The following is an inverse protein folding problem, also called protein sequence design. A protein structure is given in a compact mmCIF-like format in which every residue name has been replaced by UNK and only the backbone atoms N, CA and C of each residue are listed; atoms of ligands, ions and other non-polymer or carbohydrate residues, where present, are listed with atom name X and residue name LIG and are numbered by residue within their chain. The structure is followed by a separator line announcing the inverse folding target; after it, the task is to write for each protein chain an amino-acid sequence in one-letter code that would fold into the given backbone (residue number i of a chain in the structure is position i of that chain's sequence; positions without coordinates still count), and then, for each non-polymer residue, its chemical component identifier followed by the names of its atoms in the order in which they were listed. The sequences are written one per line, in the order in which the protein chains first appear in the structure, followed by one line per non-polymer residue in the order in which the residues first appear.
data_IF_573536096841
#
_entry.id   IF_573536096841
#
_cell.length_a   1.000
_cell.length_b   1.000
_cell.length_c   1.000
_cell.angle_alpha   90.00
_cell.angle_beta   90.00
_cell.angle_gamma   90.00
#
_symmetry.space_group_name_H-M   'P 1'
#
loop_
_entity.id
_entity.type
_entity.pdbx_description
1 polymer ?
#
# COMPACT_ATOMS: atom_id res chain seq x y z
N UNK A 1 46.59 -23.91 38.91
CA UNK A 1 45.85 -22.74 38.57
C UNK A 1 45.46 -21.68 37.67
N UNK A 2 44.66 -21.82 37.04
CA UNK A 2 43.26 -21.93 36.93
C UNK A 2 42.52 -20.33 36.55
N UNK A 3 42.65 -20.22 35.36
CA UNK A 3 41.90 -19.15 35.17
C UNK A 3 40.77 -19.07 33.71
N UNK A 4 39.07 -18.61 34.73
CA UNK A 4 38.48 -19.22 34.02
C UNK A 4 38.00 -18.40 32.94
N UNK A 5 37.20 -19.38 32.40
CA UNK A 5 36.92 -18.53 30.52
C UNK A 5 35.38 -17.86 31.28
N UNK A 6 35.33 -16.80 30.86
CA UNK A 6 34.30 -16.12 31.03
C UNK A 6 33.23 -16.74 29.34
N UNK A 7 32.14 -17.22 29.55
CA UNK A 7 31.04 -18.09 28.40
C UNK A 7 30.15 -16.66 29.11
N UNK A 8 29.76 -15.42 28.45
CA UNK A 8 28.64 -14.66 29.11
C UNK A 8 28.02 -14.19 27.86
N UNK A 9 26.28 -14.38 27.90
CA UNK A 9 25.47 -13.74 27.19
C UNK A 9 24.91 -13.54 25.98
N UNK A 10 25.26 -14.66 24.97
CA UNK A 10 24.42 -14.17 23.51
C UNK A 10 23.22 -14.31 23.57
N UNK A 11 22.37 -15.28 24.57
CA UNK A 11 20.94 -15.73 24.37
C UNK A 11 19.82 -14.57 24.78
N UNK A 12 20.27 -13.41 25.20
CA UNK A 12 19.29 -12.81 25.95
C UNK A 12 18.27 -11.76 24.81
N UNK A 13 19.16 -11.45 24.29
CA UNK A 13 18.37 -10.18 22.97
C UNK A 13 18.05 -10.80 21.78
N UNK A 14 17.33 -12.15 21.69
CA UNK A 14 16.53 -12.94 20.62
C UNK A 14 14.99 -12.59 21.26
N UNK A 15 15.15 -13.03 22.35
CA UNK A 15 14.00 -13.15 23.20
C UNK A 15 12.71 -11.94 23.45
N UNK A 16 13.56 -11.04 23.73
CA UNK A 16 12.93 -9.64 23.98
C UNK A 16 12.79 -8.98 22.50
N UNK A 17 13.20 -9.16 21.52
CA UNK A 17 12.80 -8.69 19.97
C UNK A 17 11.88 -8.96 19.53
N UNK A 18 11.77 -10.55 20.06
CA UNK A 18 10.73 -11.29 19.91
C UNK A 18 9.27 -11.10 20.42
N UNK A 19 9.01 -10.47 21.40
CA UNK A 19 8.40 -10.51 22.56
C UNK A 19 7.58 -8.63 22.13
N UNK A 20 8.61 -7.90 22.14
CA UNK A 20 8.12 -6.64 21.48
C UNK A 20 7.38 -6.74 20.15
N UNK A 21 7.85 -7.22 19.65
CA UNK A 21 7.69 -7.56 17.96
C UNK A 21 6.05 -7.98 17.78
N UNK A 22 6.24 -8.93 18.63
CA UNK A 22 4.55 -9.55 18.70
C UNK A 22 3.14 -8.78 19.09
N UNK A 23 3.95 -8.21 20.49
CA UNK A 23 2.55 -7.19 20.79
C UNK A 23 2.04 -5.89 20.13
N UNK A 24 3.14 -5.29 19.22
CA UNK A 24 3.02 -4.56 18.16
C UNK A 24 1.98 -4.59 17.22
N UNK A 25 2.24 -5.96 16.63
CA UNK A 25 1.10 -6.69 15.95
C UNK A 25 -0.23 -7.10 16.26
N UNK A 26 -0.09 -7.25 17.87
CA UNK A 26 -1.57 -7.61 18.22
C UNK A 26 -2.27 -6.24 18.62
N UNK A 27 -1.55 -5.39 19.03
CA UNK A 27 -1.69 -3.75 18.83
C UNK A 27 -2.25 -3.37 17.61
N UNK A 28 -1.64 -3.41 16.40
CA UNK A 28 -1.81 -3.12 15.58
C UNK A 28 -3.44 -3.58 14.49
N UNK A 29 -3.76 -5.20 14.90
CA UNK A 29 -5.06 -6.05 14.94
C UNK A 29 -5.87 -5.34 15.23
N UNK A 30 -5.48 -5.25 16.59
CA UNK A 30 -6.78 -4.24 17.53
C UNK A 30 -7.21 -2.64 16.82
N UNK A 31 -6.46 -2.22 16.12
CA UNK A 31 -6.50 -0.70 15.76
C UNK A 31 -7.83 -0.83 14.01
N UNK A 32 -7.05 -2.17 13.44
CA UNK A 32 -7.13 -2.62 11.95
C UNK A 32 -7.81 -4.07 11.85
N UNK A 33 -8.89 -4.75 12.74
CA UNK A 33 -9.67 -5.58 13.14
C UNK A 33 -9.96 -6.51 11.64
N UNK A 34 -10.69 -5.15 10.49
CA UNK A 34 -11.06 -5.78 9.31
C UNK A 34 -9.59 -5.93 8.15
N UNK A 35 -8.71 -5.73 8.26
CA UNK A 35 -7.78 -5.73 7.99
C UNK A 35 -6.81 -7.05 8.51
N UNK A 36 -6.99 -8.16 9.59
CA UNK A 36 -6.71 -8.58 10.02
C UNK A 36 -6.05 -9.71 9.05
N UNK A 37 -6.86 -9.90 7.80
CA UNK A 37 -6.30 -11.14 7.24
C UNK A 37 -5.07 -10.77 6.29
N UNK A 38 -4.83 -9.55 5.75
CA UNK A 38 -3.96 -8.90 4.88
C UNK A 38 -2.66 -8.88 5.73
N UNK A 39 -2.77 -8.43 7.39
CA UNK A 39 -1.88 -7.60 7.65
C UNK A 39 -1.03 -9.64 8.10
N UNK A 40 -2.15 -10.71 8.18
CA UNK A 40 -1.62 -12.15 8.53
C UNK A 40 -0.27 -12.71 7.08
N UNK A 41 -1.17 -11.93 6.02
CA UNK A 41 -0.76 -12.41 4.73
C UNK A 41 0.46 -11.73 4.34
N UNK A 42 0.82 -10.63 4.87
CA UNK A 42 1.76 -9.45 4.85
C UNK A 42 2.78 -9.21 6.05
N UNK A 43 3.09 -10.71 6.45
CA UNK A 43 3.69 -10.43 7.96
C UNK A 43 4.67 -8.93 7.91
N UNK A 44 5.83 -9.24 7.15
CA UNK A 44 6.72 -8.10 6.88
C UNK A 44 6.61 -6.70 6.86
N UNK A 45 4.86 -6.68 6.56
CA UNK A 45 4.42 -5.32 6.10
C UNK A 45 4.19 -4.85 7.50
N UNK A 46 3.32 -6.00 8.06
CA UNK A 46 2.28 -5.46 9.69
C UNK A 46 4.04 -5.19 10.21
N UNK A 47 5.05 -6.09 10.09
CA UNK A 47 6.26 -5.78 11.31
C UNK A 47 6.68 -3.89 11.39
N UNK A 48 7.10 -3.72 9.94
CA UNK A 48 7.06 -2.03 9.66
C UNK A 48 5.99 -1.57 10.41
N UNK A 49 4.62 -1.51 10.49
CA UNK A 49 3.57 -1.16 10.44
C UNK A 49 3.28 -1.01 11.93
N UNK A 50 3.81 -2.09 12.58
CA UNK A 50 3.52 -2.09 14.01
C UNK A 50 4.66 -1.47 14.93
N UNK A 51 5.71 -0.37 14.06
CA UNK A 51 6.49 0.12 14.80
C UNK A 51 6.56 1.56 14.90
N UNK A 52 4.74 2.12 14.41
CA UNK A 52 4.89 3.51 14.42
C UNK A 52 2.78 3.51 14.28
N UNK A 53 2.43 2.82 15.28
CA UNK A 53 0.57 2.70 15.41
C UNK A 53 -0.08 3.98 15.95
N UNK A 54 0.71 4.92 16.47
CA UNK A 54 0.00 6.20 16.64
C UNK A 54 -0.10 6.69 15.06
N UNK A 55 1.63 6.83 14.47
CA UNK A 55 1.57 7.49 12.67
C UNK A 55 0.77 6.49 12.10
N UNK A 56 0.00 5.42 12.45
CA UNK A 56 -0.86 4.61 11.73
C UNK A 56 -2.53 5.37 12.06
N UNK A 57 -2.79 5.60 12.71
CA UNK A 57 -4.00 5.78 13.46
C UNK A 57 -4.28 7.41 12.73
N UNK A 58 -2.85 8.01 12.84
CA UNK A 58 -3.00 9.13 11.84
C UNK A 58 -3.23 9.40 10.81
N UNK A 59 -2.57 8.88 9.98
CA UNK A 59 -2.39 8.43 8.59
C UNK A 59 -3.89 7.70 8.12
N UNK A 60 -5.11 7.25 8.62
CA UNK A 60 -5.98 6.93 8.49
C UNK A 60 -6.89 8.15 8.40
N UNK A 61 -6.65 8.56 9.25
CA UNK A 61 -7.84 9.98 9.45
C UNK A 61 -7.28 10.98 8.69
N UNK A 62 -6.29 11.45 7.68
CA UNK A 62 -5.52 11.77 6.77
C UNK A 62 -6.21 11.19 5.74
N UNK A 63 -6.25 10.05 5.15
CA UNK A 63 -6.72 9.38 4.14
C UNK A 63 -7.88 9.67 4.15
N UNK A 64 -8.88 9.71 5.14
CA UNK A 64 -10.02 9.81 5.12
C UNK A 64 -10.65 11.15 4.98
N UNK A 65 -9.96 12.80 4.86
CA UNK A 65 -9.45 13.85 4.49
C UNK A 65 -9.78 13.90 3.16
N UNK A 66 -8.57 13.14 2.83
CA UNK A 66 -8.16 12.82 1.19
C UNK A 66 -9.08 12.22 0.21
N UNK A 67 -9.98 11.33 0.86
CA UNK A 67 -10.94 10.28 -0.02
C UNK A 67 -12.04 10.25 1.14
N UNK A 68 -13.20 11.80 1.39
CA UNK A 68 -14.36 11.69 1.84
C UNK A 68 -15.65 10.53 1.77
N UNK A 69 -15.77 10.10 0.09
CA UNK A 69 -16.46 9.34 0.25
C UNK A 69 -16.21 8.00 0.05
N UNK A 70 -14.73 7.50 -0.18
CA UNK A 70 -14.69 6.33 -0.68
C UNK A 70 -14.21 5.54 1.16
N UNK A 71 -14.01 4.13 0.61
CA UNK A 71 -13.96 3.18 1.98
C UNK A 71 -12.49 3.40 2.18
N UNK A 72 -12.04 3.91 2.69
CA UNK A 72 -10.68 4.01 3.19
C UNK A 72 -9.70 2.68 3.80
N UNK A 73 -10.66 1.62 4.39
CA UNK A 73 -10.17 0.66 4.57
C UNK A 73 -9.78 -0.28 4.25
N UNK A 74 -10.97 -0.64 3.19
CA UNK A 74 -11.01 -1.37 2.46
C UNK A 74 -9.94 -1.06 0.86
N UNK A 75 -9.78 0.14 0.79
CA UNK A 75 -8.25 0.88 0.02
C UNK A 75 -7.20 0.48 0.44
N UNK A 76 -7.21 0.46 1.62
CA UNK A 76 -5.96 0.33 2.51
C UNK A 76 -5.62 -1.43 2.21
N UNK A 77 -6.72 -2.00 2.87
CA UNK A 77 -6.90 -3.45 2.69
C UNK A 77 -6.33 -3.92 1.22
N UNK A 78 -6.55 -3.68 0.00
CA UNK A 78 -6.23 -3.93 -1.06
C UNK A 78 -4.48 -3.55 -1.39
N UNK A 79 -3.99 -2.41 -0.30
CA UNK A 79 -2.56 -2.14 -0.48
C UNK A 79 -2.00 -1.40 1.27
N UNK A 80 -2.08 -2.55 1.79
CA UNK A 80 -1.28 -1.98 3.09
C UNK A 80 0.10 -1.12 3.02
N UNK A 81 0.65 -1.21 2.06
CA UNK A 81 2.00 -0.75 1.94
C UNK A 81 1.90 1.16 1.79
N UNK A 82 0.63 1.74 1.28
CA UNK A 82 0.30 2.87 1.08
C UNK A 82 0.46 3.84 2.34
N UNK A 83 0.27 2.76 3.62
CA UNK A 83 0.43 3.66 5.16
C UNK A 83 2.00 3.56 5.89
N UNK A 84 2.66 2.93 4.62
CA UNK A 84 4.31 3.30 4.81
C UNK A 84 4.60 4.64 4.53
N UNK A 85 5.72 5.12 5.26
CA UNK A 85 5.92 6.65 5.14
C UNK A 85 6.19 7.38 3.72
N UNK A 86 7.29 6.39 2.92
CA UNK A 86 7.74 6.38 1.47
C UNK A 86 6.52 6.63 0.58
N UNK A 87 5.54 5.95 1.03
CA UNK A 87 4.14 5.64 0.01
C UNK A 87 3.40 6.97 0.15
N UNK A 88 2.62 6.79 1.58
CA UNK A 88 2.10 7.70 2.26
C UNK A 88 2.29 9.15 1.98
N UNK A 89 4.18 10.03 1.54
CA UNK A 89 3.81 10.94 1.19
C UNK A 89 3.62 11.52 -0.09
N UNK A 90 3.47 10.89 -0.88
CA UNK A 90 2.82 10.68 -2.17
C UNK A 90 1.89 10.85 -2.49
N UNK A 91 1.04 10.39 -1.80
CA UNK A 91 -0.65 9.94 -2.15
C UNK A 91 -1.02 11.55 -2.66
N UNK A 92 -1.06 12.45 -2.00
CA UNK A 92 -1.89 13.61 -2.27
C UNK A 92 -1.29 14.01 -3.76
N UNK A 93 0.08 14.16 -4.65
CA UNK A 93 0.84 14.70 -5.35
C UNK A 93 0.26 13.59 -6.72
N UNK A 94 0.40 12.75 -6.29
CA UNK A 94 -0.21 11.55 -7.16
C UNK A 94 -1.39 11.76 -7.27
N UNK A 95 -2.25 11.92 -6.47
CA UNK A 95 -3.64 12.47 -6.81
C UNK A 95 -3.97 13.12 -7.96
N UNK A 96 -3.42 14.23 -7.56
CA UNK A 96 -3.22 15.09 -8.06
C UNK A 96 -2.81 15.18 -9.63
N UNK A 97 -1.63 14.60 -9.95
CA UNK A 97 -1.17 14.38 -10.90
C UNK A 97 -2.39 13.46 -11.81
N UNK A 98 -3.34 12.27 -11.23
CA UNK A 98 -4.01 11.63 -11.38
C UNK A 98 -5.16 12.41 -12.30
N UNK A 99 -5.68 13.31 -11.55
CA UNK A 99 -6.40 14.24 -11.66
C UNK A 99 -6.39 15.02 -13.49
N UNK A 100 -4.79 15.48 -12.99
CA UNK A 100 -4.87 16.40 -13.89
C UNK A 100 -4.32 15.52 -15.24
N UNK A 101 -4.37 14.26 -15.62
CA UNK A 101 -3.74 13.40 -16.68
C UNK A 101 -5.22 12.63 -17.29
N UNK A 102 -6.01 12.20 -16.53
CA UNK A 102 -7.25 11.60 -16.86
C UNK A 102 -8.18 12.99 -16.62
N UNK A 103 -8.52 13.99 -17.22
CA UNK A 103 -9.66 14.98 -17.08
C UNK A 103 -11.18 14.04 -17.28
N UNK A 104 -11.82 14.75 -16.50
CA UNK A 104 -13.56 14.33 -16.57
C UNK A 104 -13.53 12.54 -16.43
N UNK A 105 -12.86 11.96 -15.78
CA UNK A 105 -12.37 10.32 -15.21
C UNK A 105 -12.86 10.69 -13.87
N UNK A 106 -13.24 9.86 -13.33
CA UNK A 106 -14.08 9.77 -12.03
C UNK A 106 -12.56 9.00 -10.76
N UNK A 107 -11.67 9.73 -10.90
CA UNK A 107 -9.86 9.21 -10.34
C UNK A 107 -9.87 8.62 -9.01
N UNK A 108 -10.84 8.95 -8.16
CA UNK A 108 -11.17 8.69 -6.96
C UNK A 108 -12.04 7.34 -6.78
N UNK A 109 -13.08 6.95 -7.74
CA UNK A 109 -13.31 5.84 -7.65
C UNK A 109 -12.19 4.32 -8.42
N UNK A 110 -11.33 5.13 -9.42
CA UNK A 110 -10.61 4.68 -10.39
C UNK A 110 -9.62 4.20 -8.80
N UNK A 111 -8.84 5.03 -8.14
CA UNK A 111 -7.96 4.39 -6.81
C UNK A 111 -9.10 3.93 -5.88
N UNK A 112 -10.38 3.85 -5.52
CA UNK A 112 -10.44 2.80 -4.81
C UNK A 112 -10.91 1.47 -5.30
N UNK A 113 -10.96 1.73 -6.53
CA UNK A 113 -10.70 0.22 -6.70
C UNK A 113 -9.31 -0.43 -6.96
N UNK A 114 -8.74 0.31 -7.28
CA UNK A 114 -7.22 0.10 -7.74
C UNK A 114 -6.27 0.70 -7.32
N UNK A 115 -5.94 0.87 -5.94
CA UNK A 115 -5.29 2.01 -5.37
C UNK A 115 -3.87 2.19 -5.64
N UNK A 116 -3.00 0.45 -5.92
CA UNK A 116 -2.15 0.63 -6.72
C UNK A 116 -1.49 1.57 -7.78
N UNK A 117 -2.94 2.24 -8.63
CA UNK A 117 -2.66 2.81 -9.12
C UNK A 117 -2.34 4.57 -9.18
N UNK A 118 -2.44 5.12 -7.83
CA UNK A 118 -1.66 5.91 -6.85
C UNK A 118 -0.11 5.97 -7.50
N UNK A 119 0.54 4.96 -7.32
CA UNK A 119 2.12 4.56 -7.52
C UNK A 119 2.62 4.24 -8.60
N UNK A 120 1.83 3.94 -10.04
CA UNK A 120 2.30 3.49 -11.04
C UNK A 120 2.61 5.21 -11.93
N UNK A 121 3.28 4.41 -13.03
CA UNK A 121 3.38 5.24 -14.30
C UNK A 121 2.50 5.28 -14.82
N UNK A 122 1.82 6.60 -14.69
CA UNK A 122 0.10 7.35 -15.28
C UNK A 122 0.64 7.03 -16.65
N UNK A 123 1.41 7.82 -17.46
CA UNK A 123 1.59 7.42 -18.61
C UNK A 123 2.48 6.38 -19.56
N UNK A 124 2.63 5.50 -18.70
CA UNK A 124 3.00 4.47 -19.85
C UNK A 124 1.82 3.45 -19.52
N UNK A 125 1.04 3.46 -18.12
CA UNK A 125 -0.38 2.80 -18.38
C UNK A 125 -1.22 2.82 -19.18
N UNK A 126 -1.03 4.58 -19.73
CA UNK A 126 -2.20 5.21 -20.79
C UNK A 126 -1.61 5.04 -22.29
N UNK A 127 -0.53 4.94 -22.38
CA UNK A 127 0.38 4.54 -23.63
C UNK A 127 0.00 2.96 -24.12
N UNK A 128 0.48 1.68 -22.82
CA UNK A 128 -0.09 0.75 -23.47
C UNK A 128 -1.67 0.03 -23.27
N UNK A 129 -2.61 1.21 -22.60
CA UNK A 129 -3.85 1.26 -22.81
C UNK A 129 -4.23 1.78 -24.56
N UNK A 130 -3.78 2.50 -25.06
CA UNK A 130 -3.88 3.38 -26.39
C UNK A 130 -3.15 2.16 -27.60
N UNK A 131 -2.24 1.76 -27.12
CA UNK A 131 -1.97 0.26 -28.12
C UNK A 131 -2.74 -1.05 -27.63
N UNK A 132 -3.33 -1.33 -26.83
CA UNK A 132 -4.05 -2.23 -26.85
C UNK A 132 -5.96 -2.40 -27.16
N UNK A 133 -6.00 -0.78 -27.10
CA UNK A 133 -7.21 -0.65 -27.42
C UNK A 133 -7.74 0.54 -28.19
N UNK A 134 -8.72 0.36 -28.86
CA UNK A 134 -8.92 1.79 -29.85
C UNK A 134 -9.49 3.03 -28.96
N UNK A 135 -9.02 4.19 -29.50
CA UNK A 135 -9.78 5.49 -28.73
C UNK A 135 -8.86 5.76 -27.53
N UNK A 136 -10.09 6.95 -26.33
CA UNK A 136 -9.38 7.52 -25.43
C UNK A 136 -9.32 6.48 -24.55
N UNK A 137 -7.92 6.33 -24.05
CA UNK A 137 -7.76 5.19 -22.56
C UNK A 137 -8.90 5.86 -21.62
N UNK A 138 -8.70 7.05 -20.62
CA UNK A 138 -9.60 7.61 -19.84
C UNK A 138 -10.85 7.39 -19.90
N UNK A 139 -11.63 7.35 -20.95
CA UNK A 139 -13.10 6.89 -21.21
C UNK A 139 -13.11 5.36 -21.02
N UNK A 140 -11.77 4.73 -21.34
CA UNK A 140 -12.08 3.27 -21.44
C UNK A 140 -11.73 2.71 -19.71
N UNK A 141 -10.86 3.39 -18.91
CA UNK A 141 -10.67 3.31 -17.39
C UNK A 141 -12.10 3.83 -16.85
N UNK A 142 -12.37 5.18 -17.01
CA UNK A 142 -13.79 5.47 -16.81
C UNK A 142 -14.97 4.55 -16.76
N UNK A 143 -15.08 3.78 -17.47
CA UNK A 143 -16.04 2.56 -17.63
C UNK A 143 -15.56 1.22 -17.38
N UNK A 144 -14.66 0.99 -17.29
CA UNK A 144 -13.67 0.00 -16.60
C UNK A 144 -12.79 0.05 -16.06
N UNK A 145 -12.53 0.05 -14.54
CA UNK A 145 -10.97 0.16 -14.09
C UNK A 145 -10.28 -0.93 -14.07
N UNK A 146 -10.95 -2.33 -13.95
CA UNK A 146 -9.95 -3.80 -14.16
C UNK A 146 -9.38 -3.74 -15.20
N UNK A 147 -8.99 -2.50 -16.72
CA UNK A 147 -8.40 -2.55 -17.27
C UNK A 147 -7.04 -1.90 -17.16
N UNK A 148 -6.78 -1.36 -16.29
CA UNK A 148 -5.83 -1.25 -15.23
C UNK A 148 -4.90 -2.27 -15.36
N UNK A 149 -5.49 -3.48 -14.35
CA UNK A 149 -4.58 -4.71 -14.26
C UNK A 149 -4.57 -5.35 -15.59
N UNK A 150 -4.80 -5.16 -16.49
CA UNK A 150 -4.92 -5.62 -18.17
C UNK A 150 -3.79 -5.02 -18.33
N UNK A 151 -3.63 -3.69 -18.39
CA UNK A 151 -2.34 -2.53 -18.70
C UNK A 151 -1.04 -3.57 -17.83
N UNK A 152 -1.41 -3.45 -16.86
CA UNK A 152 0.26 -4.02 -16.12
C UNK A 152 0.59 -5.20 -16.14
N UNK A 153 -0.50 -5.76 -16.24
CA UNK A 153 -0.07 -7.38 -16.56
C UNK A 153 0.44 -7.76 -18.02
N UNK A 154 0.49 -7.09 -18.70
CA UNK A 154 1.04 -6.63 -20.66
C UNK A 154 2.00 -6.13 -20.47
N UNK A 155 2.20 -5.69 -19.36
CA UNK A 155 4.08 -4.55 -19.29
C UNK A 155 4.95 -6.00 -19.23
N UNK A 156 4.41 -6.90 -17.75
CA UNK A 156 5.59 -7.87 -17.86
C UNK A 156 5.85 -9.02 -18.60
N UNK A 157 4.56 -8.59 -19.62
CA UNK A 157 5.06 -9.64 -20.91
C UNK A 157 5.27 -9.23 -22.06
N UNK A 158 5.60 -7.67 -22.34
CA UNK A 158 6.44 -7.11 -22.91
C UNK A 158 8.14 -7.24 -23.01
N UNK A 159 8.44 -7.27 -22.27
CA UNK A 159 9.99 -7.63 -22.13
C UNK A 159 10.93 -8.70 -22.98
N UNK A 160 10.01 -8.69 -24.52
CA UNK A 160 11.21 -9.57 -25.13
C UNK A 160 11.40 -8.76 -26.30
#
# INVERSE_FOLDING_TARGET
MGRTVRIRDDHQSASDQSQSSDSGIEELLYLLPDLAEQLRLNKQLSLRLSKDIPGIAVKLVKLRAIFPDSNVLEMVGKRLSMLLDEEFSLIESNLEKLQATLPGADVVSLIEQQPLFLFEDTEVILAELRRLLPGDPALHLSRNPGLLVLAMSNRNLSIW
#
